data_IF_046802426985
#
_entry.id   IF_046802426985
#
_cell.length_a   1.000
_cell.length_b   1.000
_cell.length_c   1.000
_cell.angle_alpha   90.00
_cell.angle_beta   90.00
_cell.angle_gamma   90.00
#
_symmetry.space_group_name_H-M   'P 1'
#
loop_
_entity.id
_entity.type
_entity.pdbx_description
1 polymer ?
#
# COMPACT_ATOMS: atom_id res chain seq x y z
N UNK A 1 27.58 -21.81 -22.11
CA UNK A 1 27.69 -21.93 -20.61
C UNK A 1 26.88 -21.02 -19.69
N UNK A 2 25.74 -21.63 -19.39
CA UNK A 2 25.24 -20.32 -18.85
C UNK A 2 25.46 -20.29 -17.31
N UNK A 3 25.36 -19.01 -16.88
CA UNK A 3 25.90 -18.55 -15.32
C UNK A 3 24.87 -19.07 -13.88
N UNK A 4 25.51 -19.35 -13.28
CA UNK A 4 24.39 -20.07 -12.18
C UNK A 4 23.25 -18.84 -11.65
N UNK A 5 22.05 -18.66 -11.76
CA UNK A 5 20.95 -18.18 -11.15
C UNK A 5 21.29 -18.61 -9.78
N UNK A 6 21.56 -17.48 -8.97
CA UNK A 6 21.30 -17.61 -7.72
C UNK A 6 20.26 -17.64 -7.03
N UNK A 7 19.40 -18.88 -7.24
CA UNK A 7 17.87 -19.21 -6.60
C UNK A 7 17.89 -20.57 -5.81
N UNK A 8 18.23 -20.74 -4.58
CA UNK A 8 18.19 -21.56 -3.88
C UNK A 8 16.38 -22.19 -3.85
N UNK A 9 16.66 -23.33 -4.51
CA UNK A 9 15.19 -23.97 -4.74
C UNK A 9 14.12 -24.16 -3.66
N UNK A 10 12.91 -24.39 -4.23
CA UNK A 10 12.02 -24.12 -2.53
C UNK A 10 12.03 -24.83 -1.27
N UNK A 11 12.90 -26.00 -1.38
CA UNK A 11 13.02 -26.92 -0.35
C UNK A 11 13.47 -26.83 0.79
N UNK A 12 14.85 -25.54 0.81
CA UNK A 12 15.55 -24.98 2.41
C UNK A 12 15.41 -23.68 2.59
N UNK A 13 14.17 -23.31 3.25
CA UNK A 13 13.69 -22.09 3.90
C UNK A 13 12.93 -22.45 5.17
N UNK A 14 13.45 -22.94 5.84
CA UNK A 14 12.69 -23.74 6.97
C UNK A 14 12.21 -22.37 8.16
N UNK A 15 13.17 -21.46 8.88
CA UNK A 15 12.95 -20.16 9.37
C UNK A 15 11.31 -19.20 8.36
N UNK A 16 11.84 -19.18 6.91
CA UNK A 16 10.86 -18.30 6.64
C UNK A 16 9.32 -19.07 6.50
N UNK A 17 9.20 -20.79 6.45
CA UNK A 17 7.99 -21.14 7.05
C UNK A 17 7.45 -21.05 7.86
N UNK A 18 8.62 -21.34 9.36
CA UNK A 18 7.94 -20.95 10.51
C UNK A 18 7.42 -19.77 10.61
N UNK A 19 8.02 -18.79 10.34
CA UNK A 19 7.50 -17.07 10.70
C UNK A 19 6.44 -17.18 9.81
N UNK A 20 6.57 -17.65 8.69
CA UNK A 20 4.98 -18.19 8.11
C UNK A 20 3.53 -18.56 8.21
N UNK A 21 3.96 -19.47 9.33
CA UNK A 21 2.83 -20.04 10.27
C UNK A 21 2.82 -19.71 11.69
N UNK A 22 3.62 -18.84 12.15
CA UNK A 22 3.49 -17.78 13.46
C UNK A 22 2.21 -16.49 12.93
N UNK A 23 2.76 -16.09 11.81
CA UNK A 23 1.94 -14.83 11.25
C UNK A 23 0.47 -15.61 11.01
N UNK A 24 0.81 -16.68 10.27
CA UNK A 24 -0.76 -16.89 9.99
C UNK A 24 -1.66 -17.64 11.16
N UNK A 25 -0.96 -18.01 12.39
CA UNK A 25 -1.96 -18.45 13.53
C UNK A 25 -2.43 -17.22 14.19
N UNK A 26 -1.36 -16.21 14.11
CA UNK A 26 -1.59 -14.58 14.73
C UNK A 26 -2.74 -13.73 13.80
N UNK A 27 -2.68 -14.16 12.23
CA UNK A 27 -4.17 -13.85 11.51
C UNK A 27 -5.11 -14.52 11.59
N UNK A 28 -5.15 -15.60 11.74
CA UNK A 28 -5.96 -16.44 12.19
C UNK A 28 -7.10 -16.51 13.33
N UNK A 29 -6.12 -16.07 14.35
CA UNK A 29 -6.66 -15.78 15.70
C UNK A 29 -7.77 -14.27 15.57
N UNK A 30 -6.95 -13.62 14.73
CA UNK A 30 -7.46 -11.81 14.61
C UNK A 30 -8.51 -12.09 14.20
N UNK A 31 -8.69 -13.12 13.04
CA UNK A 31 -9.90 -13.00 12.21
C UNK A 31 -10.93 -13.81 12.85
N UNK A 32 -11.20 -14.74 13.84
CA UNK A 32 -12.37 -15.31 14.15
C UNK A 32 -12.97 -14.35 15.70
N UNK A 33 -11.80 -12.98 15.89
CA UNK A 33 -12.34 -12.31 17.02
C UNK A 33 -13.04 -11.35 16.15
N UNK A 34 -12.95 -10.49 15.45
CA UNK A 34 -12.87 -9.23 14.59
C UNK A 34 -13.54 -9.53 13.32
N UNK A 35 -14.33 -10.30 13.32
CA UNK A 35 -15.31 -10.28 11.85
C UNK A 35 -15.53 -8.62 11.31
N UNK A 36 -16.34 -8.33 10.27
CA UNK A 36 -15.62 -8.98 8.83
C UNK A 36 -13.92 -8.51 8.74
N UNK A 37 -13.70 -7.64 9.71
CA UNK A 37 -12.25 -7.35 9.22
C UNK A 37 -11.39 -7.41 10.64
N UNK A 38 -10.55 -8.54 10.39
CA UNK A 38 -9.74 -8.97 11.25
C UNK A 38 -8.60 -8.17 12.21
N UNK A 39 -8.14 -7.23 10.90
CA UNK A 39 -6.95 -6.28 11.10
C UNK A 39 -7.73 -5.10 10.63
N UNK A 40 -7.20 -4.01 10.06
CA UNK A 40 -8.28 -3.08 9.59
C UNK A 40 -9.48 -2.84 9.62
N UNK A 41 -9.90 -3.10 10.50
CA UNK A 41 -11.67 -2.22 10.35
C UNK A 41 -12.09 -1.50 10.68
N UNK A 42 -11.24 -0.48 11.02
CA UNK A 42 -11.61 1.10 11.07
C UNK A 42 -10.68 1.56 9.81
N UNK A 43 -11.14 2.38 8.76
CA UNK A 43 -10.60 2.91 8.19
C UNK A 43 -11.42 3.82 7.28
N UNK A 44 -10.79 4.92 6.94
CA UNK A 44 -11.89 6.06 5.91
C UNK A 44 -11.16 5.90 4.82
N UNK A 45 -12.22 6.01 3.42
CA UNK A 45 -11.90 6.18 2.35
C UNK A 45 -11.43 7.79 1.42
N UNK A 46 -10.36 7.66 1.15
CA UNK A 46 -9.83 8.43 0.31
C UNK A 46 -9.98 8.64 -1.35
N UNK A 47 -10.28 9.95 -1.72
CA UNK A 47 -10.02 9.85 -3.28
C UNK A 47 -9.08 10.95 -3.73
N UNK A 48 -8.23 10.63 -4.75
CA UNK A 48 -7.65 11.68 -5.34
C UNK A 48 -6.91 11.36 -6.57
N UNK A 49 -5.24 11.97 -6.64
CA UNK A 49 -4.68 11.48 -7.99
C UNK A 49 -3.04 11.31 -7.32
N UNK A 50 -2.42 10.68 -7.95
CA UNK A 50 -1.14 10.39 -8.24
C UNK A 50 -0.44 10.72 -9.57
N UNK A 51 0.89 12.02 -8.99
CA UNK A 51 1.45 12.75 -10.08
C UNK A 51 3.06 11.95 -10.23
N UNK A 52 3.43 11.86 -10.86
CA UNK A 52 4.97 10.92 -11.27
C UNK A 52 5.95 12.40 -11.01
N UNK A 53 7.20 12.69 -10.71
CA UNK A 53 7.99 13.62 -10.79
C UNK A 53 8.52 13.31 -11.94
N UNK A 54 9.21 14.57 -12.74
CA UNK A 54 10.20 14.85 -13.85
C UNK A 54 11.56 14.26 -13.13
N UNK A 55 12.14 13.30 -14.45
CA UNK A 55 13.43 12.89 -13.75
C UNK A 55 13.36 11.80 -12.87
N UNK A 56 12.72 11.37 -12.06
CA UNK A 56 12.78 10.63 -11.06
C UNK A 56 13.85 9.39 -11.68
N UNK A 57 14.64 8.81 -10.06
CA UNK A 57 15.90 7.79 -10.33
C UNK A 57 15.25 6.67 -10.52
N UNK A 58 15.73 5.89 -12.11
CA UNK A 58 14.79 4.92 -12.20
C UNK A 58 14.86 3.78 -10.58
N UNK A 59 14.04 3.03 -10.86
CA UNK A 59 13.84 1.95 -9.77
C UNK A 59 14.19 0.39 -10.26
N UNK A 60 14.26 0.50 -12.00
CA UNK A 60 13.40 -1.19 -12.34
C UNK A 60 12.23 -1.71 -12.20
N UNK A 61 11.30 -0.46 -11.80
CA UNK A 61 10.01 -0.64 -12.33
C UNK A 61 9.34 0.11 -13.23
N UNK A 62 8.51 -0.44 -13.56
CA UNK A 62 8.21 -0.13 -15.33
C UNK A 62 6.96 0.86 -14.78
N UNK A 63 6.14 1.08 -12.95
CA UNK A 63 5.78 1.78 -12.41
C UNK A 63 6.56 2.97 -12.15
N UNK A 64 7.89 3.29 -11.87
CA UNK A 64 8.35 4.27 -12.15
C UNK A 64 8.96 4.83 -13.03
N UNK A 65 9.53 3.74 -13.75
CA UNK A 65 10.52 3.97 -15.20
C UNK A 65 9.93 5.09 -15.79
N UNK A 66 8.31 3.97 -16.24
CA UNK A 66 7.63 4.08 -17.33
C UNK A 66 6.38 5.55 -16.92
N UNK A 67 6.93 6.85 -16.24
CA UNK A 67 5.81 7.70 -15.53
C UNK A 67 4.79 8.31 -16.98
N UNK A 68 3.68 7.54 -16.29
CA UNK A 68 2.30 8.55 -16.73
C UNK A 68 2.44 10.17 -17.13
N UNK A 69 2.05 10.58 -17.96
CA UNK A 69 2.12 12.03 -18.63
C UNK A 69 1.33 12.99 -17.83
N UNK A 70 0.02 12.32 -17.77
CA UNK A 70 -1.36 12.65 -17.23
C UNK A 70 -1.14 12.52 -15.67
N UNK A 71 -2.01 12.87 -14.43
CA UNK A 71 -2.39 12.81 -13.10
C UNK A 71 -3.22 11.48 -12.90
N UNK A 72 -3.02 10.40 -12.17
CA UNK A 72 -3.29 9.11 -12.20
C UNK A 72 -4.27 9.21 -11.35
N UNK A 73 -6.11 9.05 -11.52
CA UNK A 73 -7.03 8.91 -10.30
C UNK A 73 -6.70 7.92 -9.59
N UNK A 74 -6.73 8.41 -8.21
CA UNK A 74 -6.52 7.02 -7.11
C UNK A 74 -7.54 7.05 -6.26
N UNK A 75 -8.00 5.82 -5.61
CA UNK A 75 -8.81 5.31 -4.30
C UNK A 75 -7.49 4.90 -3.40
N UNK A 76 -8.10 5.30 -2.06
CA UNK A 76 -7.44 4.82 -0.97
C UNK A 76 -8.10 4.65 0.14
N UNK A 77 -7.13 4.25 0.73
CA UNK A 77 -7.77 3.32 2.52
C UNK A 77 -7.03 3.96 3.55
N UNK A 78 -7.30 4.59 4.23
CA UNK A 78 -6.41 4.75 5.47
C UNK A 78 -7.00 3.96 6.54
N UNK A 79 -6.08 3.56 7.24
CA UNK A 79 -6.82 2.48 8.39
C UNK A 79 -5.83 2.21 9.65
N UNK A 80 -6.57 1.98 10.63
CA UNK A 80 -5.71 1.02 12.13
C UNK A 80 -5.71 -0.05 12.22
N UNK A 81 -4.55 -0.90 12.00
CA UNK A 81 -4.29 -2.18 11.71
C UNK A 81 -4.72 -3.00 12.83
N UNK A 82 -4.43 -2.77 14.02
CA UNK A 82 -4.37 -3.22 15.70
C UNK A 82 -6.11 -3.22 15.84
N UNK A 83 -6.47 -2.12 15.72
CA UNK A 83 -7.97 -1.10 15.43
C UNK A 83 -8.15 -0.68 16.48
N UNK A 84 -6.80 -0.20 17.60
CA UNK A 84 -7.22 0.59 18.56
C UNK A 84 -7.91 1.94 18.22
N UNK A 85 -8.72 2.62 19.19
CA UNK A 85 -9.13 4.05 19.46
C UNK A 85 -8.50 4.97 19.24
N UNK A 86 -8.25 6.10 18.27
CA UNK A 86 -7.55 7.32 18.90
C UNK A 86 -7.63 7.41 20.23
N UNK A 87 -6.70 8.08 20.36
CA UNK A 87 -5.50 8.74 20.38
C UNK A 87 -4.19 7.71 20.55
N UNK A 88 -4.81 6.32 21.18
CA UNK A 88 -3.86 5.14 21.18
C UNK A 88 -2.70 5.25 19.90
N UNK A 89 -1.51 4.54 20.16
CA UNK A 89 -0.75 4.13 18.88
C UNK A 89 -1.23 3.21 18.30
N UNK A 90 -1.07 3.19 16.92
CA UNK A 90 -1.57 1.80 16.07
C UNK A 90 -0.66 1.59 15.01
N UNK A 91 -0.27 0.74 14.18
CA UNK A 91 -0.26 0.30 12.80
C UNK A 91 -0.42 0.71 12.10
N UNK A 92 -0.45 1.85 11.54
CA UNK A 92 -1.21 2.99 10.25
C UNK A 92 -1.00 2.10 8.93
N UNK A 93 -2.43 1.54 8.08
CA UNK A 93 -2.39 1.37 7.12
C UNK A 93 -2.52 2.44 5.92
N UNK A 94 -1.63 2.22 4.77
CA UNK A 94 -2.50 2.95 3.61
C UNK A 94 -2.47 2.31 2.72
N UNK A 95 -3.60 2.04 1.76
CA UNK A 95 -3.64 1.03 0.74
C UNK A 95 -4.01 1.93 -0.02
N UNK A 96 -3.95 2.16 -1.82
CA UNK A 96 -3.76 2.63 -2.89
C UNK A 96 -4.23 2.25 -3.83
N UNK A 97 -5.24 2.00 -4.82
CA UNK A 97 -5.87 1.50 -6.06
C UNK A 97 -5.82 2.78 -7.12
N UNK A 98 -5.30 2.01 -8.00
CA UNK A 98 -5.37 3.00 -9.45
C UNK A 98 -5.25 2.23 -10.52
N UNK A 99 -5.32 2.91 -11.49
CA UNK A 99 -5.31 2.07 -13.23
C UNK A 99 -4.34 2.41 -13.96
N UNK A 100 -3.77 1.38 -14.32
CA UNK A 100 -2.64 1.89 -15.69
C UNK A 100 -2.69 0.84 -16.54
N UNK A 101 -2.79 1.36 -18.07
CA UNK A 101 -3.03 0.72 -18.71
C UNK A 101 -4.14 -0.16 -19.07
N UNK A 102 -5.81 -0.03 -18.42
CA UNK A 102 -6.96 -0.81 -18.59
C UNK A 102 -6.63 -1.67 -17.46
N UNK A 103 -6.20 -1.68 -16.53
CA UNK A 103 -5.71 -2.81 -15.28
C UNK A 103 -5.65 -2.13 -13.86
N UNK A 104 -5.94 -2.64 -12.82
CA UNK A 104 -5.93 -2.04 -11.36
C UNK A 104 -4.42 -2.80 -11.21
N UNK A 105 -4.16 -1.64 -10.16
CA UNK A 105 -3.07 -2.07 -9.23
C UNK A 105 -3.11 -1.36 -7.97
N UNK A 106 -2.91 -2.19 -6.78
CA UNK A 106 -3.19 -2.09 -5.61
C UNK A 106 -1.32 -1.42 -4.95
N UNK A 107 -1.47 -1.09 -3.78
CA UNK A 107 0.12 -0.78 -3.25
C UNK A 107 -0.51 -0.65 -1.45
N UNK A 108 0.00 -2.04 -0.92
CA UNK A 108 -0.14 -1.60 0.71
C UNK A 108 0.86 -1.16 1.63
N UNK A 109 0.37 0.00 1.67
CA UNK A 109 1.56 0.34 2.90
C UNK A 109 1.41 0.32 4.36
N UNK A 110 2.48 -0.12 4.97
CA UNK A 110 2.25 0.28 6.38
C UNK A 110 3.02 1.59 7.44
N UNK A 111 3.04 1.57 8.36
CA UNK A 111 3.46 2.41 9.03
C UNK A 111 5.04 1.67 9.48
N UNK A 112 6.14 2.09 9.14
CA UNK A 112 7.43 1.66 9.08
C UNK A 112 8.77 2.31 9.35
N UNK A 113 9.78 1.70 9.48
CA UNK A 113 10.70 2.78 10.19
C UNK A 113 11.53 3.31 8.70
N UNK A 114 12.59 4.13 8.76
CA UNK A 114 13.14 4.68 7.78
C UNK A 114 14.18 4.50 7.01
N UNK A 115 14.89 3.67 8.20
CA UNK A 115 16.53 3.41 7.65
C UNK A 115 16.65 1.67 8.19
N UNK A 116 17.87 0.88 7.68
CA UNK A 116 18.30 -0.22 8.17
C UNK A 116 18.32 -0.21 9.40
N UNK A 117 17.72 -1.27 10.18
CA UNK A 117 16.96 -2.17 9.63
C UNK A 117 15.78 -1.88 9.90
N UNK A 118 15.13 -0.68 10.79
CA UNK A 118 14.12 -0.49 10.96
C UNK A 118 12.92 -0.26 10.08
N UNK A 119 13.33 0.05 8.67
CA UNK A 119 12.35 0.13 7.30
C UNK A 119 11.56 -1.42 6.90
N UNK A 120 12.12 -2.49 7.67
CA UNK A 120 11.40 -3.51 7.83
C UNK A 120 10.52 -4.33 9.20
N UNK A 121 10.74 -3.12 9.40
CA UNK A 121 9.82 -3.24 11.27
C UNK A 121 8.38 -2.04 11.14
N UNK A 122 7.29 -3.00 11.82
CA UNK A 122 6.08 -2.55 12.24
C UNK A 122 6.49 -1.28 13.03
N UNK A 123 5.86 -0.14 12.72
CA UNK A 123 6.24 1.22 13.91
C UNK A 123 4.53 1.45 14.36
N UNK A 124 4.17 1.51 15.55
CA UNK A 124 2.82 1.85 15.81
C UNK A 124 3.17 3.63 15.89
N UNK A 125 2.11 4.46 15.44
CA UNK A 125 1.90 5.80 15.16
C UNK A 125 0.31 6.76 15.91
N UNK A 126 0.06 7.25 16.95
CA UNK A 126 -0.31 7.89 17.27
C UNK A 126 -1.24 8.93 15.86
N UNK A 127 -0.73 9.39 15.00
CA UNK A 127 -0.66 10.38 14.00
C UNK A 127 -0.40 9.91 12.37
N UNK A 128 -0.97 9.96 11.78
CA UNK A 128 -0.75 9.20 10.39
C UNK A 128 -0.12 9.74 9.86
N UNK A 129 0.43 11.22 9.67
CA UNK A 129 0.43 12.22 8.73
C UNK A 129 2.07 12.55 9.52
N UNK A 130 2.45 11.86 10.08
CA UNK A 130 3.78 11.50 11.46
C UNK A 130 4.58 9.78 11.06
N UNK A 131 3.79 9.32 9.93
CA UNK A 131 4.11 8.25 9.89
C UNK A 131 5.03 8.01 8.62
N UNK A 132 5.77 6.91 8.59
CA UNK A 132 6.56 6.46 7.24
C UNK A 132 5.53 5.44 6.45
N UNK A 133 4.88 5.23 5.79
CA UNK A 133 4.70 4.43 4.84
C UNK A 133 5.26 3.64 4.02
N UNK A 134 5.63 2.31 4.53
CA UNK A 134 6.66 1.45 3.68
C UNK A 134 5.83 0.02 3.29
N UNK A 135 6.22 -0.44 2.46
CA UNK A 135 5.83 -1.83 1.95
C UNK A 135 7.10 -2.42 2.73
N UNK A 136 6.42 -3.69 3.66
CA UNK A 136 7.05 -4.53 4.42
C UNK A 136 8.04 -5.37 3.10
N UNK A 137 7.40 -5.82 2.20
CA UNK A 137 8.43 -6.99 1.63
C UNK A 137 8.53 -6.24 0.21
N UNK A 138 9.54 -6.63 -0.62
CA UNK A 138 10.12 -5.91 -1.72
C UNK A 138 9.25 -6.70 -3.18
N UNK A 139 9.50 -5.71 -4.21
CA UNK A 139 8.72 -6.08 -5.35
C UNK A 139 9.60 -6.61 -5.92
N UNK A 140 10.35 -7.48 -6.97
CA UNK A 140 11.03 -7.74 -7.56
C UNK A 140 11.48 -6.96 -9.31
N UNK A 141 11.71 -6.01 -8.59
CA UNK A 141 11.86 -5.10 -10.30
C UNK A 141 13.30 -5.80 -11.43
N UNK A 142 13.49 -5.32 -12.41
CA UNK A 142 14.82 -5.93 -13.27
C UNK A 142 16.04 -5.49 -12.67
N UNK A 143 15.95 -4.91 -11.98
CA UNK A 143 17.50 -4.72 -11.22
C UNK A 143 17.21 -4.77 -10.14
N UNK A 144 16.61 -5.69 -9.25
CA UNK A 144 16.64 -6.33 -7.97
C UNK A 144 15.35 -5.67 -7.21
N UNK A 145 15.55 -6.46 -5.49
CA UNK A 145 14.49 -6.21 -5.05
C UNK A 145 13.86 -4.59 -4.67
N UNK A 146 13.26 -3.90 -4.91
CA UNK A 146 12.47 -2.47 -4.87
C UNK A 146 11.88 -2.20 -3.81
N UNK A 147 11.62 -1.26 -2.90
CA UNK A 147 11.08 -0.97 -1.63
C UNK A 147 10.12 0.09 -2.03
N UNK A 148 9.27 0.59 -1.68
CA UNK A 148 8.34 1.39 -1.78
C UNK A 148 8.00 2.43 -0.58
N UNK A 149 8.00 3.54 -0.12
CA UNK A 149 7.72 4.44 1.07
C UNK A 149 6.40 5.80 0.43
N UNK A 150 5.30 5.54 1.38
CA UNK A 150 5.15 7.23 1.20
C UNK A 150 5.58 8.05 2.32
N UNK A 151 5.50 9.42 2.39
CA UNK A 151 5.71 10.06 3.33
C UNK A 151 4.74 11.28 3.20
N UNK A 152 4.13 12.28 4.31
CA UNK A 152 3.49 13.16 4.47
C UNK A 152 4.73 14.29 3.46
N UNK A 153 4.16 15.26 3.10
CA UNK A 153 4.76 16.36 2.27
C UNK A 153 4.12 17.46 2.72
N UNK A 154 2.64 17.47 3.31
CA UNK A 154 1.87 18.46 3.26
C UNK A 154 0.59 17.70 3.73
N UNK A 155 0.02 19.00 4.70
CA UNK A 155 -1.50 18.26 5.13
C UNK A 155 -1.37 17.19 6.54
N UNK A 156 -2.99 16.58 6.72
CA UNK A 156 -2.96 15.32 7.87
C UNK A 156 -3.60 14.50 6.68
N UNK A 157 -4.48 13.02 6.84
CA UNK A 157 -5.39 12.88 6.70
C UNK A 157 -6.83 13.30 7.40
N UNK A 158 -7.61 13.32 6.74
CA UNK A 158 -9.10 13.50 7.29
C UNK A 158 -9.87 12.96 8.68
N UNK A 159 -9.02 11.97 9.06
CA UNK A 159 -9.37 11.47 9.74
C UNK A 159 -8.41 9.92 9.80
N UNK A 160 -8.14 8.99 10.58
CA UNK A 160 -8.24 7.68 11.19
C UNK A 160 -8.67 6.43 11.10
N UNK A 161 -10.04 6.97 12.07
CA UNK A 161 -11.21 6.44 12.02
C UNK A 161 -12.56 7.07 11.76
N UNK A 162 -13.36 6.20 11.02
CA UNK A 162 -14.79 6.78 10.66
C UNK A 162 -15.53 7.52 11.53
N UNK A 163 -15.64 7.27 12.70
CA UNK A 163 -16.56 8.11 13.85
C UNK A 163 -15.65 10.01 14.19
N UNK A 164 -14.54 9.85 13.60
CA UNK A 164 -13.98 10.88 13.46
C UNK A 164 -13.71 11.84 12.31
N UNK A 165 -14.58 11.96 10.88
CA UNK A 165 -14.75 11.77 10.43
C UNK A 165 -15.04 13.53 10.52
N UNK A 166 -14.50 14.95 9.73
CA UNK A 166 -15.10 16.10 10.06
C UNK A 166 -16.34 16.61 9.25
N UNK A 167 -16.80 17.59 9.62
CA UNK A 167 -18.42 17.72 9.12
C UNK A 167 -18.29 18.81 7.74
N UNK A 168 -16.73 19.12 7.62
CA UNK A 168 -16.29 20.00 6.63
C UNK A 168 -15.22 19.31 5.99
N UNK A 169 -15.02 20.54 4.51
CA UNK A 169 -14.45 19.75 3.79
C UNK A 169 -12.39 20.45 4.30
N UNK A 170 -11.80 19.25 4.18
CA UNK A 170 -10.30 19.47 4.59
C UNK A 170 -9.28 19.80 3.16
N UNK A 171 -8.33 20.11 3.37
CA UNK A 171 -7.23 20.47 3.27
C UNK A 171 -7.02 19.22 2.70
N UNK A 172 -6.24 19.09 1.06
CA UNK A 172 -5.95 17.16 0.99
C UNK A 172 -4.56 17.39 1.92
N UNK A 173 -4.43 15.48 2.04
CA UNK A 173 -3.05 15.35 2.33
C UNK A 173 -2.62 15.19 1.15
N UNK A 174 -1.19 15.34 1.02
CA UNK A 174 -0.16 15.24 0.11
C UNK A 174 1.01 14.39 0.58
N UNK A 175 1.37 13.54 -0.10
CA UNK A 175 2.64 12.93 0.31
C UNK A 175 3.28 12.27 -0.99
N UNK A 176 4.49 12.42 -0.38
CA UNK A 176 5.86 11.86 -1.46
C UNK A 176 6.02 10.38 -1.46
N UNK A 177 5.99 9.80 -2.20
CA UNK A 177 6.66 8.17 -2.70
C UNK A 177 7.44 8.64 -3.31
N UNK A 178 8.20 7.30 -2.36
CA UNK A 178 9.66 7.06 -2.74
C UNK A 178 10.17 5.43 -3.06
N UNK A 179 11.29 4.96 -3.53
CA UNK A 179 11.50 3.76 -3.98
C UNK A 179 12.81 3.75 -3.48
N UNK A 180 13.49 2.72 -2.80
CA UNK A 180 14.82 2.17 -2.73
C UNK A 180 15.06 0.62 -2.78
N UNK A 181 16.68 0.66 -2.81
CA UNK A 181 16.94 -0.89 -2.71
C UNK A 181 16.85 -1.36 -1.57
N UNK A 182 16.75 -2.75 -0.94
CA UNK A 182 16.82 -3.06 0.50
C UNK A 182 17.93 -1.88 1.31
N UNK A 183 19.14 -1.86 0.63
CA UNK A 183 20.16 -1.16 1.42
C UNK A 183 20.33 0.83 1.29
N UNK A 184 19.79 0.95 0.19
CA UNK A 184 20.16 2.09 -0.70
C UNK A 184 19.36 3.12 0.25
N UNK A 185 19.79 4.57 -0.52
CA UNK A 185 18.64 5.69 0.22
C UNK A 185 17.63 5.52 -1.01
N UNK A 186 16.60 6.11 0.45
CA UNK A 186 15.21 6.65 -0.80
C UNK A 186 15.10 7.83 -1.93
N UNK A 187 14.70 7.49 -2.75
CA UNK A 187 14.40 8.31 -4.14
C UNK A 187 13.27 8.64 -4.12
N UNK A 188 12.74 9.43 -4.64
CA UNK A 188 11.06 10.39 -4.47
C UNK A 188 10.96 10.17 -6.35
N UNK A 189 10.23 9.73 -6.26
CA UNK A 189 9.15 9.59 -7.74
C UNK A 189 7.93 9.93 -7.85
N UNK A 190 7.19 10.47 -6.43
CA UNK A 190 5.44 10.69 -7.48
C UNK A 190 4.89 11.58 -6.27
N UNK A 191 4.05 12.21 -6.53
CA UNK A 191 3.28 12.87 -5.26
C UNK A 191 1.86 12.49 -5.48
N UNK A 192 1.04 11.96 -4.31
CA UNK A 192 0.02 11.46 -4.09
C UNK A 192 -0.89 12.71 -3.11
N UNK A 193 -1.83 13.08 -3.78
CA UNK A 193 -2.71 14.04 -3.21
C UNK A 193 -3.78 13.11 -2.98
N UNK A 194 -4.65 13.08 -1.64
CA UNK A 194 -5.76 12.43 -1.19
C UNK A 194 -6.25 13.45 -0.22
N UNK A 195 -7.97 13.56 -0.65
CA UNK A 195 -8.83 13.85 0.72
C UNK A 195 -9.87 12.73 0.64
N UNK A 196 -10.88 13.39 1.52
CA UNK A 196 -11.67 12.48 2.35
C UNK A 196 -12.80 12.33 0.73
N UNK A 197 -12.72 11.28 0.79
CA UNK A 197 -14.24 10.36 -0.83
C UNK A 197 -15.20 10.79 -0.26
N UNK A 198 -16.35 11.59 -0.98
CA UNK A 198 -17.53 11.36 -0.40
C UNK A 198 -18.65 9.88 -0.06
N UNK A 199 -18.04 8.99 -1.35
CA UNK A 199 -18.40 7.60 -1.09
C UNK A 199 -17.19 6.92 0.19
N UNK A 200 -17.82 6.82 1.24
CA UNK A 200 -17.22 5.59 1.96
C UNK A 200 -17.50 4.22 1.86
N UNK A 201 -18.67 3.80 1.26
CA UNK A 201 -18.76 2.31 0.77
C UNK A 201 -17.18 1.59 0.97
N UNK A 202 -16.66 0.69 1.69
CA UNK A 202 -15.60 0.26 1.47
C UNK A 202 -15.76 -1.46 1.45
N UNK A 203 -16.83 -2.15 1.07
CA UNK A 203 -17.17 -2.96 0.37
C UNK A 203 -16.53 -3.50 -0.87
N UNK A 204 -16.09 -2.81 -1.99
CA UNK A 204 -15.51 -3.51 -2.95
C UNK A 204 -13.80 -2.55 -3.31
N UNK A 205 -13.16 -2.09 -2.08
CA UNK A 205 -12.37 -1.76 -1.29
C UNK A 205 -11.51 -2.68 -0.54
N UNK A 206 -11.41 -4.17 -0.96
CA UNK A 206 -10.48 -5.08 -1.19
C UNK A 206 -8.78 -4.79 -1.88
N UNK A 207 -8.02 -4.44 -1.00
CA UNK A 207 -6.59 -4.49 -1.76
C UNK A 207 -6.22 -5.54 -1.97
N UNK A 208 -5.39 -6.07 -3.16
CA UNK A 208 -4.54 -7.14 -3.41
C UNK A 208 -3.42 -6.80 -3.97
N UNK A 209 -2.71 -6.43 -3.63
CA UNK A 209 -1.30 -5.97 -4.32
C UNK A 209 -0.18 -7.47 -4.67
N UNK A 210 -0.86 -8.03 -4.68
CA UNK A 210 -0.12 -9.44 -5.20
C UNK A 210 -1.49 -9.83 -6.50
N UNK A 211 -2.63 -9.66 -6.34
CA UNK A 211 -3.85 -10.01 -7.64
C UNK A 211 -3.60 -8.88 -8.84
N UNK A 212 -2.84 -7.50 -7.74
CA UNK A 212 -3.28 -6.28 -8.72
C UNK A 212 -1.56 -5.40 -8.34
N UNK A 213 -0.48 -6.24 -9.06
CA UNK A 213 1.10 -5.52 -8.24
C UNK A 213 0.87 -4.56 -9.33
N UNK A 214 1.55 -3.56 -8.74
CA UNK A 214 2.11 -2.31 -10.26
C UNK A 214 2.88 -2.98 -11.42
N UNK A 215 2.53 -2.30 -12.43
CA UNK A 215 3.51 -1.76 -13.42
C UNK A 215 4.81 -2.45 -13.53
N UNK A 216 5.17 -3.58 -13.73
CA UNK A 216 6.81 -4.43 -14.37
C UNK A 216 6.76 -4.79 -12.62
N UNK A 217 6.04 -4.76 -11.91
CA UNK A 217 6.41 -5.81 -10.54
C UNK A 217 6.35 -7.12 -10.53
N UNK A 218 7.37 -7.84 -10.05
CA UNK A 218 7.11 -8.92 -9.96
C UNK A 218 7.11 -9.89 -8.89
N UNK A 219 6.50 -10.76 -8.24
CA UNK A 219 6.76 -11.36 -6.73
C UNK A 219 7.81 -12.65 -6.23
N UNK A 220 8.54 -11.99 -5.56
CA UNK A 220 9.17 -13.34 -5.18
C UNK A 220 8.29 -14.79 -4.71
N UNK A 221 9.02 -15.38 -4.81
CA UNK A 221 8.32 -16.52 -4.36
C UNK A 221 7.89 -17.26 -2.76
N UNK A 222 9.13 -16.85 -2.18
CA UNK A 222 9.20 -16.68 -0.38
C UNK A 222 7.62 -15.26 0.11
N UNK A 223 7.87 -14.31 -1.02
CA UNK A 223 7.03 -13.52 -0.30
C UNK A 223 5.56 -13.65 -0.43
N UNK A 224 5.05 -14.41 -1.60
CA UNK A 224 4.14 -15.63 -1.81
C UNK A 224 3.86 -16.11 -0.96
N UNK A 225 4.87 -16.76 -0.48
CA UNK A 225 4.49 -17.97 0.99
C UNK A 225 4.28 -17.37 2.13
N UNK A 226 5.17 -16.09 2.08
CA UNK A 226 4.91 -15.42 4.08
C UNK A 226 3.27 -14.62 3.63
N UNK A 227 2.65 -14.37 3.04
CA UNK A 227 1.31 -13.52 2.67
C UNK A 227 0.73 -14.95 2.41
N UNK A 228 0.36 -15.90 1.94
CA UNK A 228 -0.10 -17.30 1.79
C UNK A 228 -1.21 -17.32 2.61
N UNK A 229 -0.81 -17.12 4.33
CA UNK A 229 -2.04 -17.55 5.03
C UNK A 229 -3.00 -16.67 5.34
N UNK A 230 -3.04 -14.95 4.74
CA UNK A 230 -3.67 -13.85 4.60
C UNK A 230 -4.51 -14.41 3.18
N UNK A 231 -4.78 -15.08 2.15
CA UNK A 231 -5.09 -15.21 1.61
C UNK A 231 -5.76 -16.32 1.30
N UNK A 232 -5.55 -17.29 2.03
CA UNK A 232 -6.43 -18.95 1.96
C UNK A 232 -8.05 -18.03 2.48
N UNK A 233 -8.09 -17.54 2.94
CA UNK A 233 -9.48 -17.74 2.98
C UNK A 233 -9.94 -15.81 2.73
N UNK A 234 -11.02 -16.04 1.59
CA UNK A 234 -11.39 -14.59 0.76
C UNK A 234 -11.49 -13.73 -0.09
N UNK A 235 -11.98 -14.54 -1.55
CA UNK A 235 -12.73 -13.54 -1.97
C UNK A 235 -13.06 -14.38 -3.21
N UNK A 236 -14.24 -14.41 -3.35
CA UNK A 236 -14.66 -15.31 -4.43
C UNK A 236 -13.69 -13.94 -5.81
N UNK A 237 -13.45 -14.11 -7.19
CA UNK A 237 -12.73 -13.80 -8.20
C UNK A 237 -13.47 -12.74 -9.15
N UNK A 238 -14.69 -12.91 -8.84
CA UNK A 238 -15.75 -11.91 -9.00
C UNK A 238 -16.47 -10.78 -8.07
N UNK A 239 -15.68 -10.84 -7.05
CA UNK A 239 -15.90 -9.53 -6.27
C UNK A 239 -15.95 -8.32 -6.89
N UNK A 240 -17.01 -7.22 -6.72
CA UNK A 240 -16.82 -5.81 -7.56
C UNK A 240 -15.41 -5.28 -6.57
N UNK A 241 -14.70 -4.95 -7.88
CA UNK A 241 -13.78 -3.93 -7.83
C UNK A 241 -13.77 -2.78 -7.53
N UNK A 242 -13.89 -1.74 -6.37
CA UNK A 242 -14.04 -0.40 -6.60
C UNK A 242 -12.80 0.60 -7.25
N UNK A 243 -13.06 0.95 -8.72
CA UNK A 243 -12.15 2.15 -9.11
C UNK A 243 -12.43 2.86 -8.63
N UNK A 244 -11.27 4.53 -8.54
CA UNK A 244 -11.21 5.78 -8.44
C UNK A 244 -12.69 5.88 -9.20
N UNK A 245 -12.77 6.86 -9.31
CA UNK A 245 -13.88 7.46 -10.06
C UNK A 245 -12.79 8.33 -11.21
N UNK A 246 -13.28 7.99 -11.96
CA UNK A 246 -13.14 9.15 -13.43
C UNK A 246 -13.20 10.55 -12.91
N UNK A 247 -12.22 11.72 -12.92
CA UNK A 247 -12.25 13.31 -13.10
C UNK A 247 -13.25 13.41 -13.75
N UNK A 248 -14.34 13.96 -13.26
CA UNK A 248 -14.97 14.63 -14.44
C UNK A 248 -14.74 16.00 -15.09
N UNK A 249 -14.62 15.96 -16.15
CA UNK A 249 -14.12 17.26 -16.67
C UNK A 249 -14.51 18.18 -16.46
N UNK A 250 -13.72 19.46 -15.51
CA UNK A 250 -14.22 20.68 -14.84
C UNK A 250 -15.33 21.09 -16.05
N UNK A 251 -16.50 21.33 -15.46
CA UNK A 251 -17.63 22.27 -16.14
C UNK A 251 -17.04 23.36 -16.67
N UNK A 252 -16.48 23.55 -17.93
CA UNK A 252 -15.95 24.96 -18.73
C UNK A 252 -17.42 25.96 -18.48
N UNK A 253 -17.10 26.40 -17.15
CA UNK A 253 -18.36 27.50 -17.46
C UNK A 253 -17.90 28.70 -18.77
N UNK A 254 -19.37 28.65 -19.17
CA UNK A 254 -19.45 29.38 -20.07
C UNK A 254 -19.91 30.63 -19.50
#
# INVERSE_FOLDING_TARGET
MNPPTGITSPTRAPVARAAGSALARAFTVAQRLRNPRPIHSRGVVLGGEMRWLQGARPAGLAFVDDAPTRPVPVVARLSRSIGLPAPLPDVIGLAVRFEVAGRPADIEFASTGWNVPLRFTLLAHRRAERARLGILLPYRGDRGPVLLIARTRSGQPPATDPRELPTRDTAPWVLTLGHATAWGPWHPFAELEVRLDPDQADEGLRFDAIRHPVPGARTYAWVRAARQPSYVRVQPDDAPIRMPATPQPAATGT
#
